data_IF_636030482003
#
_entry.id   IF_636030482003
#
_cell.length_a   1.000
_cell.length_b   1.000
_cell.length_c   1.000
_cell.angle_alpha   90.00
_cell.angle_beta   90.00
_cell.angle_gamma   90.00
#
_symmetry.space_group_name_H-M   'P 1'
#
loop_
_entity.id
_entity.type
_entity.pdbx_description
1 polymer ?
#
# COMPACT_ATOMS: atom_id res chain seq x y z
N UNK A 1 34.91 -6.92 -2.15
CA UNK A 1 33.84 -6.48 -1.40
C UNK A 1 34.22 -5.02 -1.03
N UNK A 2 33.12 -4.40 -1.08
CA UNK A 2 33.11 -2.77 -0.95
C UNK A 2 33.41 -2.58 0.71
N UNK A 3 34.60 -2.13 1.12
CA UNK A 3 34.20 -2.37 2.43
C UNK A 3 34.17 -0.85 3.11
N UNK A 4 34.25 0.36 2.16
CA UNK A 4 34.23 1.88 2.44
C UNK A 4 33.15 2.57 2.18
N UNK A 5 32.47 3.38 2.45
CA UNK A 5 31.05 3.78 2.31
C UNK A 5 30.99 4.62 0.80
N UNK A 6 30.03 4.03 0.32
CA UNK A 6 29.86 4.52 -0.89
C UNK A 6 28.07 4.78 -1.23
N UNK A 7 28.06 5.60 -2.44
CA UNK A 7 26.60 5.41 -2.87
C UNK A 7 26.32 5.03 -4.28
N UNK A 8 25.21 4.19 -4.34
CA UNK A 8 24.86 3.66 -5.56
C UNK A 8 23.10 4.45 -6.36
N UNK A 9 23.75 4.43 -7.48
CA UNK A 9 22.37 5.58 -8.00
C UNK A 9 20.79 4.06 -8.45
N UNK A 10 19.76 4.11 -8.01
CA UNK A 10 18.21 3.48 -8.28
C UNK A 10 18.23 4.36 -9.67
N UNK A 11 17.97 3.46 -10.39
CA UNK A 11 18.01 4.05 -12.28
C UNK A 11 16.32 4.17 -12.11
N UNK A 12 15.77 2.98 -11.22
CA UNK A 12 14.07 2.95 -11.04
C UNK A 12 13.64 4.23 -10.41
N UNK A 13 13.92 4.90 -9.24
CA UNK A 13 13.63 6.45 -8.93
C UNK A 13 14.70 7.56 -9.29
N UNK A 14 15.58 7.08 -9.75
CA UNK A 14 16.70 8.45 -9.70
C UNK A 14 17.42 8.90 -8.57
N UNK A 15 17.19 7.90 -7.52
CA UNK A 15 17.64 8.69 -6.52
C UNK A 15 18.69 7.81 -5.94
N UNK A 16 19.61 8.49 -4.78
CA UNK A 16 20.99 7.74 -4.47
C UNK A 16 20.65 7.09 -3.24
N UNK A 17 20.95 5.90 -3.04
CA UNK A 17 21.52 5.46 -1.80
C UNK A 17 22.72 5.29 -0.94
N UNK A 18 22.59 5.53 0.13
CA UNK A 18 23.95 5.68 0.76
C UNK A 18 24.24 4.32 1.35
N UNK A 19 25.41 3.25 0.98
CA UNK A 19 25.80 2.25 1.59
C UNK A 19 26.94 2.74 2.45
N UNK A 20 26.46 1.97 3.57
CA UNK A 20 27.59 2.61 4.88
C UNK A 20 27.82 0.79 5.83
N UNK A 21 29.10 0.01 4.87
CA UNK A 21 29.07 -1.57 4.77
C UNK A 21 28.96 -2.01 6.27
N UNK A 22 29.52 -0.77 7.54
CA UNK A 22 29.35 -1.07 9.10
C UNK A 22 28.15 -1.05 10.06
N UNK A 23 27.37 -0.44 9.37
CA UNK A 23 26.34 0.11 10.62
C UNK A 23 25.44 -0.59 11.24
N UNK A 24 25.17 -2.16 10.75
CA UNK A 24 24.54 -2.64 11.29
C UNK A 24 25.75 -3.24 12.68
N UNK A 25 27.24 -2.94 12.61
CA UNK A 25 28.29 -3.51 13.77
C UNK A 25 27.66 -2.82 15.13
N UNK A 26 27.00 -1.51 15.05
CA UNK A 26 27.11 -1.39 15.95
C UNK A 26 25.79 -1.77 17.32
N UNK A 27 26.46 -1.87 18.46
CA UNK A 27 25.45 -2.26 19.69
C UNK A 27 24.13 -1.55 19.52
N UNK A 28 22.84 -2.71 19.20
CA UNK A 28 21.20 -2.12 19.21
C UNK A 28 20.78 -2.32 20.70
N UNK A 29 19.93 -1.09 21.46
CA UNK A 29 19.96 -0.75 22.57
C UNK A 29 18.39 -0.19 22.34
N UNK A 30 18.18 0.01 21.09
CA UNK A 30 16.02 0.32 20.76
C UNK A 30 15.55 -0.56 20.80
N UNK A 31 14.26 -0.14 20.27
CA UNK A 31 13.01 -0.87 20.24
C UNK A 31 13.31 -2.44 19.83
N UNK A 32 12.45 -3.76 20.05
CA UNK A 32 12.29 -4.53 19.40
C UNK A 32 11.44 -5.17 19.06
N UNK A 33 11.22 -5.35 17.85
CA UNK A 33 9.76 -5.42 16.96
C UNK A 33 9.11 -6.67 17.83
N UNK A 34 8.05 -6.80 17.94
CA UNK A 34 7.29 -8.21 18.82
C UNK A 34 7.31 -9.59 17.48
N UNK A 35 7.25 -10.43 17.76
CA UNK A 35 7.16 -11.47 16.43
C UNK A 35 5.57 -11.95 16.96
N UNK A 36 4.88 -12.52 16.09
CA UNK A 36 3.57 -13.34 16.81
C UNK A 36 3.38 -14.50 15.97
N UNK A 37 3.87 -15.33 16.90
CA UNK A 37 4.14 -17.00 16.63
C UNK A 37 2.86 -17.76 16.18
N UNK A 38 1.61 -17.26 16.93
CA UNK A 38 0.03 -17.81 16.64
C UNK A 38 -0.78 -17.21 15.88
N UNK A 39 -1.04 -18.43 14.75
CA UNK A 39 -2.53 -17.51 13.30
C UNK A 39 -3.14 -18.46 14.03
N UNK A 40 -4.59 -17.95 14.14
CA UNK A 40 -5.90 -18.91 14.08
C UNK A 40 -6.17 -19.38 12.60
N UNK A 41 -6.65 -20.13 12.09
CA UNK A 41 -6.77 -20.85 10.75
C UNK A 41 -8.56 -19.68 10.31
N UNK A 42 -9.61 -20.02 11.73
CA UNK A 42 -10.52 -18.79 11.42
C UNK A 42 -10.52 -17.90 12.47
N UNK A 43 -10.80 -16.89 12.47
CA UNK A 43 -11.03 -15.67 13.88
C UNK A 43 -12.68 -15.65 13.86
N UNK A 44 -13.51 -15.33 14.18
CA UNK A 44 -14.88 -15.11 14.32
C UNK A 44 -15.42 -13.56 14.39
N UNK A 45 -13.54 -12.37 15.00
CA UNK A 45 -14.36 -11.24 14.92
C UNK A 45 -13.59 -10.95 13.47
N UNK A 46 -12.54 -11.64 13.20
CA UNK A 46 -12.17 -10.81 12.04
C UNK A 46 -12.77 -10.39 10.79
N UNK A 47 -12.26 -9.87 10.20
CA UNK A 47 -13.60 -8.84 9.53
C UNK A 47 -13.12 -9.50 7.81
N UNK A 48 -11.94 -10.00 7.59
CA UNK A 48 -11.76 -10.34 6.45
C UNK A 48 -11.82 -11.64 6.39
N UNK A 49 -12.37 -12.73 7.42
CA UNK A 49 -12.15 -14.00 7.09
C UNK A 49 -13.88 -13.87 6.28
N UNK A 50 -13.40 -15.44 5.57
CA UNK A 50 -14.94 -15.98 5.03
C UNK A 50 -16.02 -16.06 6.09
N UNK A 51 -17.03 -16.10 5.81
CA UNK A 51 -18.47 -15.97 6.36
C UNK A 51 -18.72 -14.79 7.12
N UNK A 52 -17.40 -13.89 7.70
CA UNK A 52 -17.85 -12.89 8.87
C UNK A 52 -18.44 -12.07 7.90
N UNK A 53 -18.96 -11.18 9.03
CA UNK A 53 -19.18 -9.79 8.35
C UNK A 53 -17.83 -8.27 8.66
N UNK A 54 -17.99 -7.79 7.43
CA UNK A 54 -17.09 -6.64 7.59
C UNK A 54 -17.37 -5.18 8.01
N UNK A 55 -16.49 -4.42 8.61
CA UNK A 55 -17.10 -3.85 8.87
C UNK A 55 -17.84 -2.31 8.63
N UNK A 56 -17.87 -3.09 6.75
CA UNK A 56 -19.48 -1.90 6.31
C UNK A 56 -21.08 -2.71 6.58
N UNK A 57 -20.40 -3.77 7.16
CA UNK A 57 -22.14 -4.65 7.69
C UNK A 57 -21.72 -5.83 6.36
N UNK A 58 -21.40 -5.49 5.57
CA UNK A 58 -21.47 -6.85 4.23
C UNK A 58 -20.74 -8.00 4.99
N UNK A 59 -22.05 -9.05 4.61
CA UNK A 59 -20.98 -10.78 4.99
C UNK A 59 -20.17 -11.06 3.43
N UNK A 60 -18.99 -11.29 4.03
CA UNK A 60 -17.74 -12.18 3.20
C UNK A 60 -18.37 -13.56 2.69
N UNK A 61 -18.35 -13.71 1.18
CA UNK A 61 -18.60 -14.86 0.79
C UNK A 61 -18.15 -16.21 1.50
N UNK A 62 -18.00 -17.48 1.37
CA UNK A 62 -17.32 -18.90 2.04
C UNK A 62 -16.10 -18.77 1.05
N UNK A 63 -15.56 -18.21 0.82
CA UNK A 63 -14.42 -18.35 -0.25
C UNK A 63 -13.43 -19.42 0.53
N UNK A 64 -13.36 -20.07 -0.64
CA UNK A 64 -11.76 -21.26 -0.55
C UNK A 64 -10.34 -20.79 -0.41
N UNK A 65 -10.27 -19.76 -1.73
CA UNK A 65 -9.44 -18.66 -2.34
C UNK A 65 -8.91 -17.61 -1.83
N UNK A 66 -8.65 -17.02 -3.05
CA UNK A 66 -8.91 -15.44 -2.71
C UNK A 66 -9.74 -14.88 -3.41
N UNK A 67 -10.31 -13.62 -2.21
CA UNK A 67 -11.36 -13.09 -2.26
C UNK A 67 -10.61 -11.55 -2.80
N UNK A 68 -11.78 -10.97 -3.65
CA UNK A 68 -11.42 -9.64 -3.89
C UNK A 68 -12.33 -8.63 -3.73
N UNK A 69 -12.49 -7.89 -3.26
CA UNK A 69 -13.63 -6.47 -2.45
C UNK A 69 -13.05 -5.05 -2.69
N UNK A 70 -13.93 -4.29 -2.66
CA UNK A 70 -13.84 -2.70 -2.48
C UNK A 70 -13.47 -2.35 -1.02
N UNK A 71 -12.46 -1.95 -0.66
CA UNK A 71 -12.19 -1.72 0.75
C UNK A 71 -13.06 0.03 0.94
N UNK A 72 -13.26 -1.11 2.37
CA UNK A 72 -14.09 0.03 3.03
C UNK A 72 -14.24 1.57 3.46
N UNK A 73 -12.93 1.97 3.58
CA UNK A 73 -12.53 2.95 3.74
C UNK A 73 -11.71 3.26 2.60
N UNK A 74 -11.93 3.29 1.50
CA UNK A 74 -11.40 3.72 0.28
C UNK A 74 -10.74 5.26 0.09
N UNK A 75 -9.29 5.67 0.49
CA UNK A 75 -8.57 6.40 0.16
C UNK A 75 -8.67 6.62 -1.07
N UNK A 76 -9.34 7.15 -2.42
CA UNK A 76 -9.22 7.56 -3.40
C UNK A 76 -11.41 6.86 -3.71
N UNK A 77 -11.60 7.45 -4.41
CA UNK A 77 -13.32 7.69 -5.13
C UNK A 77 -12.93 7.41 -6.45
N UNK A 78 -14.00 6.60 -7.01
CA UNK A 78 -14.03 6.60 -8.37
C UNK A 78 -14.45 7.54 -9.23
N UNK A 79 -15.18 8.86 -8.09
CA UNK A 79 -15.78 9.83 -8.89
C UNK A 79 -14.75 10.81 -8.57
N UNK A 80 -14.78 12.20 -9.25
CA UNK A 80 -14.14 13.03 -8.78
C UNK A 80 -14.99 14.20 -7.86
N UNK A 81 -14.43 14.24 -7.01
CA UNK A 81 -15.06 15.72 -6.33
C UNK A 81 -14.31 16.61 -6.94
N UNK A 82 -15.20 17.91 -6.61
CA UNK A 82 -14.86 19.02 -7.26
C UNK A 82 -14.57 19.30 -6.08
N UNK A 83 -13.36 19.82 -6.04
CA UNK A 83 -12.22 20.82 -5.09
C UNK A 83 -11.46 21.97 -5.73
N UNK A 84 -12.27 23.37 -4.85
CA UNK A 84 -11.60 24.02 -5.77
C UNK A 84 -10.40 24.49 -4.95
N UNK A 85 -8.95 24.14 -5.90
CA UNK A 85 -7.48 24.41 -4.87
C UNK A 85 -7.36 26.24 -4.28
N UNK A 86 -6.73 25.90 -3.35
CA UNK A 86 -6.55 27.25 -2.46
C UNK A 86 -5.62 28.14 -3.79
N UNK A 87 -6.15 29.18 -4.00
CA UNK A 87 -5.71 30.20 -4.79
C UNK A 87 -4.43 31.23 -4.27
N UNK A 88 -3.17 30.56 -3.94
CA UNK A 88 -1.71 31.05 -3.75
C UNK A 88 -0.72 30.38 -3.84
N UNK A 89 0.33 31.07 -4.10
CA UNK A 89 1.88 30.79 -4.84
C UNK A 89 2.74 29.71 -4.03
N UNK A 90 1.93 29.47 -2.96
CA UNK A 90 2.97 28.38 -2.01
C UNK A 90 2.70 27.47 -1.85
N UNK A 91 1.54 27.16 -2.10
CA UNK A 91 0.47 26.07 -2.57
C UNK A 91 0.06 25.19 -3.62
N UNK A 92 0.35 23.89 -4.29
CA UNK A 92 -0.08 23.24 -5.41
C UNK A 92 -1.07 21.95 -5.18
N UNK A 93 -2.29 22.21 -5.31
CA UNK A 93 -3.28 21.20 -5.37
C UNK A 93 -3.78 20.76 -6.76
N UNK A 94 -3.30 19.23 -6.61
CA UNK A 94 -3.39 18.32 -8.35
C UNK A 94 -4.55 17.27 -7.99
N UNK A 95 -5.40 17.58 -8.75
CA UNK A 95 -6.51 16.26 -8.81
C UNK A 95 -6.12 14.99 -8.83
N UNK A 96 -6.38 14.47 -7.58
CA UNK A 96 -6.10 12.83 -7.87
C UNK A 96 -7.49 12.25 -9.37
N UNK A 97 -7.23 12.25 -10.41
CA UNK A 97 -7.99 10.98 -11.21
C UNK A 97 -7.60 9.61 -11.10
N UNK A 98 -8.50 8.73 -10.94
CA UNK A 98 -8.99 7.26 -11.33
C UNK A 98 -9.26 6.70 -12.38
N UNK A 99 -7.92 6.63 -13.46
CA UNK A 99 -8.88 6.29 -15.18
C UNK A 99 -8.82 5.02 -15.05
N UNK A 100 -10.45 4.26 -15.42
CA UNK A 100 -10.23 3.07 -15.60
C UNK A 100 -10.29 2.02 -17.03
N UNK A 101 -8.92 1.73 -17.32
CA UNK A 101 -8.67 0.74 -18.02
C UNK A 101 -9.20 -0.41 -17.82
N UNK A 102 -10.18 -0.41 -18.99
CA UNK A 102 -10.86 -1.88 -19.05
C UNK A 102 -10.00 -2.49 -20.74
N UNK A 103 -8.73 -2.88 -19.95
CA UNK A 103 -8.25 -3.86 -20.73
C UNK A 103 -8.35 -5.49 -20.11
N UNK A 104 -9.11 -6.07 -21.02
CA UNK A 104 -9.75 -7.56 -20.72
C UNK A 104 -8.47 -8.70 -21.30
N UNK A 105 -7.53 -8.63 -20.18
CA UNK A 105 -6.56 -9.44 -20.50
C UNK A 105 -6.58 -10.39 -18.89
N UNK A 106 -6.85 -11.31 -18.88
CA UNK A 106 -6.95 -12.65 -17.78
C UNK A 106 -7.26 -11.84 -16.33
N UNK A 107 -8.79 -11.75 -16.19
CA UNK A 107 -8.79 -11.92 -14.82
C UNK A 107 -8.56 -11.01 -13.40
N UNK A 108 -7.57 -9.93 -13.80
CA UNK A 108 -7.08 -9.69 -12.50
C UNK A 108 -7.33 -7.67 -12.72
N UNK A 109 -8.15 -7.25 -12.31
CA UNK A 109 -8.16 -5.99 -12.07
C UNK A 109 -6.83 -5.52 -11.22
N UNK A 110 -5.93 -4.95 -12.25
CA UNK A 110 -4.94 -3.89 -11.63
C UNK A 110 -5.33 -2.73 -11.65
N UNK A 111 -5.32 -1.91 -10.54
CA UNK A 111 -5.46 -0.58 -10.39
C UNK A 111 -3.81 -0.07 -11.15
N UNK A 112 -3.94 1.22 -12.00
CA UNK A 112 -2.89 1.51 -12.45
C UNK A 112 -2.98 3.03 -12.14
N UNK A 113 -2.60 3.79 -10.57
CA UNK A 113 -2.27 4.53 -11.05
C UNK A 113 -1.37 5.66 -11.75
N UNK A 114 -1.41 6.43 -12.17
CA UNK A 114 -0.97 7.37 -13.60
C UNK A 114 -0.70 9.20 -12.65
N UNK A 115 0.15 9.18 -12.28
CA UNK A 115 -0.15 10.69 -12.14
C UNK A 115 0.73 11.20 -13.35
N UNK A 116 0.24 12.33 -13.54
CA UNK A 116 0.55 13.24 -14.88
C UNK A 116 1.98 14.32 -14.01
#
# INVERSE_FOLDING_TARGET
MYDHPHRRHNLLTGEWVLVSPHRAKRPWHGAVEAVQNTLKLHDLECQLCPGNKRISGEQNPDYKDTFVFTNDFQAIYPHDYKQTPPDNALLESIKTRCDFLKRNIFGFKFLKIKER
#
